data_IF_485589736596
#
_entry.id   IF_485589736596
#
_cell.length_a   1.000
_cell.length_b   1.000
_cell.length_c   1.000
_cell.angle_alpha   90.00
_cell.angle_beta   90.00
_cell.angle_gamma   90.00
#
_symmetry.space_group_name_H-M   'P 1'
#
loop_
_entity.id
_entity.type
_entity.pdbx_description
1 polymer ?
#
# COMPACT_ATOMS: atom_id res chain seq x y z
N UNK A 1 -3.83 -26.33 6.30
CA UNK A 1 -3.61 -25.24 5.54
C UNK A 1 -4.28 -24.61 6.23
N UNK A 2 -3.37 -23.21 6.39
CA UNK A 2 -3.90 -21.84 7.25
C UNK A 2 -4.85 -21.04 5.98
N UNK A 3 -5.86 -20.26 6.91
CA UNK A 3 -6.49 -19.68 6.15
C UNK A 3 -6.81 -18.31 7.14
N UNK A 4 -6.13 -17.21 6.60
CA UNK A 4 -6.41 -15.52 7.69
C UNK A 4 -7.74 -15.05 7.33
N UNK A 5 -8.36 -14.48 8.22
CA UNK A 5 -9.32 -13.43 8.19
C UNK A 5 -9.02 -12.04 8.46
N UNK A 6 -9.72 -11.30 7.76
CA UNK A 6 -9.26 -9.73 7.23
C UNK A 6 -8.88 -9.17 8.72
N UNK A 7 -9.60 -9.39 9.78
CA UNK A 7 -9.02 -9.03 11.24
C UNK A 7 -7.36 -9.44 11.70
N UNK A 8 -6.81 -10.27 10.65
CA UNK A 8 -5.66 -10.74 11.33
C UNK A 8 -4.69 -9.64 10.92
N UNK A 9 -5.05 -8.92 9.51
CA UNK A 9 -4.40 -8.03 8.50
C UNK A 9 -4.04 -6.29 9.83
N UNK A 10 -3.10 -5.96 9.00
CA UNK A 10 -2.80 -4.63 9.63
C UNK A 10 -2.03 -3.44 8.35
N UNK A 11 -1.80 -2.31 8.87
CA UNK A 11 -1.02 -1.46 8.09
C UNK A 11 0.54 -0.76 9.15
N UNK A 12 1.60 -1.31 8.46
CA UNK A 12 2.38 -0.45 9.41
C UNK A 12 3.03 0.73 8.30
N UNK A 13 3.68 2.07 8.62
CA UNK A 13 3.75 3.03 7.82
C UNK A 13 4.82 3.75 8.16
N UNK A 14 5.97 4.48 7.47
CA UNK A 14 6.94 5.43 7.93
C UNK A 14 7.37 6.04 6.54
N UNK A 15 7.74 7.71 7.39
CA UNK A 15 7.53 8.51 5.44
C UNK A 15 8.84 9.05 5.75
N UNK A 16 9.86 7.62 5.48
CA UNK A 16 11.22 7.86 5.26
C UNK A 16 12.57 8.09 5.96
N UNK A 17 12.42 8.05 7.47
CA UNK A 17 12.92 8.02 8.79
C UNK A 17 12.28 7.80 9.94
N UNK A 18 12.92 6.77 10.44
CA UNK A 18 12.82 5.96 11.41
C UNK A 18 12.45 4.68 11.18
N UNK A 19 11.74 3.81 12.23
CA UNK A 19 11.28 2.84 12.13
C UNK A 19 10.19 2.57 11.72
N UNK A 20 9.27 1.75 11.03
CA UNK A 20 7.64 1.34 10.21
C UNK A 20 7.35 1.21 11.67
N UNK A 21 5.91 2.26 12.05
CA UNK A 21 5.03 2.17 13.07
C UNK A 21 3.45 1.71 12.36
N UNK A 22 2.84 0.81 13.28
CA UNK A 22 1.57 0.22 13.12
C UNK A 22 0.11 2.16 13.14
N UNK A 23 -0.45 1.65 11.93
CA UNK A 23 -1.36 2.58 12.06
C UNK A 23 -3.00 1.83 12.45
N UNK A 24 -3.25 2.51 13.90
CA UNK A 24 -3.66 1.65 14.66
C UNK A 24 -5.20 1.68 14.46
N UNK A 25 -5.71 2.90 13.47
CA UNK A 25 -7.67 2.67 13.21
C UNK A 25 -7.66 2.50 11.73
N UNK A 26 -6.68 1.46 10.80
CA UNK A 26 -6.45 0.88 9.68
C UNK A 26 -8.02 0.02 9.66
N UNK A 27 -9.30 0.04 9.33
CA UNK A 27 -10.46 -0.92 8.84
C UNK A 27 -10.32 -1.63 7.50
N UNK A 28 -9.55 -1.10 6.47
CA UNK A 28 -8.97 -2.55 5.38
C UNK A 28 -7.98 -1.65 4.81
N UNK A 29 -7.34 -2.35 4.09
CA UNK A 29 -6.32 -1.76 3.10
C UNK A 29 -6.50 -3.24 1.64
N UNK A 30 -6.05 -2.24 0.65
CA UNK A 30 -6.04 -3.05 -0.75
C UNK A 30 -4.88 -2.71 -1.83
N UNK A 31 -4.67 -3.93 -2.14
CA UNK A 31 -3.11 -3.48 -3.13
C UNK A 31 -3.33 -4.75 -4.77
N UNK A 32 -3.11 -3.79 -5.46
CA UNK A 32 -2.98 -4.29 -6.53
C UNK A 32 -1.21 -4.23 -7.39
N UNK A 33 -0.66 -5.22 -7.77
CA UNK A 33 0.43 -5.40 -8.44
C UNK A 33 0.08 -6.13 -9.65
N UNK A 34 0.92 -5.20 -10.32
CA UNK A 34 0.51 -5.46 -12.39
C UNK A 34 2.13 -5.37 -12.75
N UNK A 35 2.34 -6.50 -13.59
CA UNK A 35 3.51 -6.60 -14.18
C UNK A 35 2.91 -6.35 -15.58
N UNK A 36 3.77 -5.90 -16.51
CA UNK A 36 3.89 -5.43 -17.95
C UNK A 36 4.46 -6.49 -18.60
N UNK A 37 3.96 -6.86 -19.71
CA UNK A 37 4.03 -7.81 -20.87
C UNK A 37 4.06 -7.14 -22.20
N UNK A 38 5.45 -7.61 -22.78
CA UNK A 38 5.98 -7.17 -24.21
C UNK A 38 5.52 -8.45 -24.87
N UNK A 39 4.63 -8.11 -25.89
CA UNK A 39 4.83 -9.35 -27.05
C UNK A 39 6.43 -9.51 -27.77
N UNK A 40 6.65 -10.73 -28.12
CA UNK A 40 7.77 -11.05 -28.55
C UNK A 40 7.81 -11.91 -29.80
N UNK A 41 6.48 -11.99 -30.53
CA UNK A 41 6.24 -13.30 -30.93
C UNK A 41 6.95 -12.55 -32.91
N UNK A 42 7.75 -13.98 -32.87
CA UNK A 42 8.90 -13.48 -34.01
C UNK A 42 7.72 -14.23 -35.44
N UNK A 43 8.15 -13.87 -36.77
CA UNK A 43 7.42 -13.94 -37.83
C UNK A 43 7.51 -15.87 -38.23
N UNK A 44 6.85 -16.24 -38.17
CA UNK A 44 6.39 -18.02 -38.41
C UNK A 44 6.13 -18.71 -37.06
N UNK A 45 5.85 -17.64 -35.93
CA UNK A 45 5.23 -18.82 -34.74
C UNK A 45 4.15 -18.30 -35.07
N UNK A 46 3.26 -19.95 -34.46
CA UNK A 46 1.95 -20.09 -34.44
C UNK A 46 1.21 -19.51 -33.07
N UNK A 47 2.29 -19.23 -32.41
CA UNK A 47 1.30 -18.88 -30.86
C UNK A 47 1.94 -17.45 -30.49
N UNK A 48 1.33 -16.66 -30.32
CA UNK A 48 2.01 -15.22 -29.15
C UNK A 48 2.84 -15.59 -27.67
N UNK A 49 4.25 -15.01 -28.30
CA UNK A 49 5.33 -15.26 -27.09
C UNK A 49 5.11 -13.87 -26.17
N UNK A 50 5.71 -13.67 -25.01
CA UNK A 50 5.79 -12.77 -23.94
C UNK A 50 6.61 -12.79 -23.13
N UNK A 51 6.96 -11.74 -23.22
CA UNK A 51 8.22 -11.54 -21.91
C UNK A 51 7.66 -10.42 -20.96
N UNK A 52 8.14 -10.78 -19.65
CA UNK A 52 7.68 -9.76 -18.37
C UNK A 52 8.49 -8.69 -18.60
N UNK A 53 7.76 -7.80 -18.10
CA UNK A 53 8.34 -5.87 -18.64
C UNK A 53 8.74 -5.70 -16.92
N UNK A 54 8.42 -4.11 -16.67
CA UNK A 54 8.10 -3.83 -15.37
C UNK A 54 7.05 -4.18 -14.54
N UNK A 55 7.49 -3.61 -12.68
CA UNK A 55 6.45 -4.61 -12.01
C UNK A 55 5.88 -2.89 -11.43
N UNK A 56 4.62 -2.48 -11.28
CA UNK A 56 4.29 -1.55 -10.57
C UNK A 56 3.09 -1.98 -9.57
N UNK A 57 2.62 -1.24 -8.44
CA UNK A 57 1.63 -1.57 -7.61
C UNK A 57 0.79 -0.67 -7.39
N UNK A 58 -0.60 -0.53 -7.14
CA UNK A 58 -1.12 0.84 -6.61
C UNK A 58 -2.22 0.23 -5.67
N UNK A 59 -2.17 0.75 -4.84
CA UNK A 59 -3.30 0.39 -3.72
C UNK A 59 -3.81 1.78 -2.47
N UNK A 60 -4.52 1.09 -1.86
CA UNK A 60 -5.52 1.94 -0.56
C UNK A 60 -5.28 1.62 0.53
N UNK A 61 -5.62 2.37 1.28
CA UNK A 61 -5.88 2.18 2.94
C UNK A 61 -6.70 3.12 3.52
N UNK A 62 -7.94 2.67 3.67
CA UNK A 62 -8.64 3.01 4.58
C UNK A 62 -9.35 3.09 6.26
N UNK A 63 -9.13 4.29 6.69
CA UNK A 63 -8.67 4.23 7.84
C UNK A 63 -10.04 5.47 8.69
N UNK A 64 -10.21 4.78 10.08
CA UNK A 64 -10.66 5.99 10.53
C UNK A 64 -10.04 6.92 12.16
N UNK A 65 -10.78 7.99 11.90
CA UNK A 65 -9.93 8.94 11.55
C UNK A 65 -9.43 9.25 13.50
N UNK A 66 -8.07 9.52 14.22
CA UNK A 66 -7.90 9.96 15.16
C UNK A 66 -6.64 10.56 15.40
N UNK A 67 -7.13 12.09 15.88
CA UNK A 67 -5.91 12.88 16.06
C UNK A 67 -4.90 11.94 17.44
N UNK A 68 -5.27 10.58 18.13
CA UNK A 68 -4.40 10.18 19.17
C UNK A 68 -3.33 9.42 18.54
N UNK A 69 -3.29 9.10 16.88
CA UNK A 69 -2.18 8.53 16.45
C UNK A 69 -1.27 9.26 15.37
N UNK A 70 -0.10 9.41 16.03
CA UNK A 70 0.59 10.34 15.35
C UNK A 70 1.43 9.86 13.53
N UNK A 71 1.14 8.17 14.62
CA UNK A 71 1.69 7.86 12.75
C UNK A 71 0.97 8.06 11.51
N UNK A 72 -0.66 7.90 11.53
CA UNK A 72 -1.81 7.89 11.11
C UNK A 72 -1.64 9.81 10.55
N UNK A 73 -1.54 10.57 11.29
CA UNK A 73 -1.74 12.40 11.44
C UNK A 73 -1.00 13.04 11.12
N UNK A 74 0.68 12.39 11.18
CA UNK A 74 1.38 12.96 10.90
C UNK A 74 2.56 12.98 10.01
N UNK A 75 2.28 11.59 9.88
CA UNK A 75 3.03 10.73 8.71
C UNK A 75 2.38 10.37 7.52
N UNK A 76 1.40 9.49 7.83
CA UNK A 76 0.59 8.68 6.25
C UNK A 76 -0.33 9.80 5.84
N UNK A 77 -1.20 10.96 6.63
CA UNK A 77 -2.10 11.77 6.15
C UNK A 77 -1.22 13.02 5.25
N UNK A 78 -0.11 13.28 6.40
CA UNK A 78 0.72 14.35 6.04
C UNK A 78 1.30 14.04 5.07
N UNK A 79 1.58 12.61 4.18
CA UNK A 79 2.73 12.79 3.13
C UNK A 79 2.12 12.70 2.06
N UNK A 80 0.84 13.33 1.40
CA UNK A 80 0.41 13.85 0.21
C UNK A 80 0.27 15.16 0.30
N UNK A 81 0.80 15.85 0.55
CA UNK A 81 1.23 17.08 0.72
C UNK A 81 2.95 17.13 0.95
N UNK A 82 3.45 16.44 1.00
CA UNK A 82 5.25 16.36 0.30
C UNK A 82 5.49 17.06 -0.95
N UNK A 83 6.21 18.31 -0.78
CA UNK A 83 6.28 18.27 -2.34
C UNK A 83 7.76 17.80 -2.52
N UNK A 84 8.40 17.42 -3.83
CA UNK A 84 9.45 16.78 -3.60
C UNK A 84 9.63 15.80 -3.43
N UNK A 85 8.49 14.86 -3.38
CA UNK A 85 8.69 13.74 -2.66
C UNK A 85 9.60 12.56 -3.19
N UNK A 86 10.86 11.88 -2.21
CA UNK A 86 11.81 11.27 -3.06
C UNK A 86 11.39 9.97 -3.28
N UNK A 87 9.85 9.57 -2.44
CA UNK A 87 8.89 8.37 -2.79
C UNK A 87 9.87 7.12 -1.92
N UNK A 88 10.65 7.61 -0.79
CA UNK A 88 11.14 6.52 0.44
C UNK A 88 10.30 6.43 1.70
N UNK A 89 9.24 6.73 1.51
CA UNK A 89 8.12 6.10 2.29
C UNK A 89 7.95 4.55 2.25
N UNK A 90 8.19 4.22 3.35
CA UNK A 90 8.23 2.49 3.37
C UNK A 90 6.32 1.81 3.75
N UNK A 91 5.94 1.02 3.53
CA UNK A 91 4.58 0.14 3.42
C UNK A 91 4.56 -1.17 4.16
N UNK A 92 4.77 -1.36 5.00
CA UNK A 92 4.03 -2.59 5.17
C UNK A 92 2.93 -3.25 5.17
N UNK A 93 2.37 -3.97 4.70
CA UNK A 93 0.55 -4.39 4.63
C UNK A 93 0.27 -5.94 4.94
N UNK A 94 -0.10 -6.43 5.95
CA UNK A 94 0.21 -7.57 7.13
C UNK A 94 -1.01 -8.19 6.41
N UNK A 95 -1.05 -9.06 6.17
CA UNK A 95 -1.99 -10.41 6.32
C UNK A 95 -2.38 -11.29 7.04
N UNK A 96 -0.97 -11.36 7.71
CA UNK A 96 -1.29 -12.17 9.74
C UNK A 96 0.24 -11.61 10.19
N UNK A 97 -0.80 -10.41 11.19
CA UNK A 97 0.23 -9.92 11.68
C UNK A 97 1.17 -10.71 13.10
N UNK A 98 0.47 -11.59 13.42
CA UNK A 98 1.30 -12.75 13.96
C UNK A 98 2.00 -13.59 13.68
N UNK A 99 1.66 -13.70 12.36
CA UNK A 99 2.77 -14.64 11.50
C UNK A 99 3.98 -13.86 10.47
N UNK A 100 3.35 -12.34 10.94
CA UNK A 100 4.50 -11.70 10.40
C UNK A 100 4.42 -12.13 8.74
N UNK A 101 3.24 -12.27 7.71
CA UNK A 101 2.96 -12.52 6.77
C UNK A 101 3.03 -11.29 5.74
N UNK A 102 3.46 -10.79 4.97
CA UNK A 102 3.05 -8.96 4.71
C UNK A 102 3.74 -8.82 3.31
N UNK A 103 3.38 -7.56 2.80
CA UNK A 103 3.99 -7.08 1.45
C UNK A 103 4.50 -5.57 2.29
N UNK A 104 5.89 -5.82 1.81
CA UNK A 104 6.80 -4.50 1.94
C UNK A 104 7.17 -3.62 0.62
N UNK A 105 6.85 -2.26 0.99
CA UNK A 105 7.52 -1.81 -0.74
C UNK A 105 7.74 -0.62 -0.09
N UNK A 106 8.64 0.24 -0.73
CA UNK A 106 8.53 2.15 -0.92
C UNK A 106 7.71 3.12 -2.00
N UNK A 107 7.26 3.93 -1.40
CA UNK A 107 5.80 4.42 -2.24
C UNK A 107 5.84 5.99 -2.15
N UNK A 108 4.07 6.37 -2.40
CA UNK A 108 4.42 7.69 -2.58
C UNK A 108 2.76 7.44 -2.10
N UNK A 109 2.70 8.52 -1.21
CA UNK A 109 1.27 9.10 -0.98
C UNK A 109 0.50 10.01 -2.23
N UNK A 110 -0.41 9.86 -2.86
CA UNK A 110 -0.93 9.93 -4.41
C UNK A 110 -2.11 10.90 -3.96
N UNK A 111 -2.91 10.62 -3.04
CA UNK A 111 -4.58 11.03 -2.52
C UNK A 111 -4.40 10.75 -1.21
N UNK A 112 -5.45 11.85 -0.76
CA UNK A 112 -6.06 11.50 0.58
C UNK A 112 -7.58 12.01 0.81
N UNK A 113 -8.47 11.10 0.81
CA UNK A 113 -9.73 11.23 0.78
C UNK A 113 -10.38 11.56 1.89
N UNK A 114 -11.00 12.62 2.28
CA UNK A 114 -11.81 12.91 3.27
C UNK A 114 -12.77 13.34 3.57
N UNK A 115 -13.63 13.13 4.35
CA UNK A 115 -15.38 13.90 4.87
C UNK A 115 -15.86 12.97 6.28
N UNK A 116 -16.58 14.19 6.42
CA UNK A 116 -17.45 14.06 7.88
C UNK A 116 -19.16 13.92 7.40
N UNK A 117 -19.67 13.37 7.89
CA UNK A 117 -21.14 13.38 7.86
C UNK A 117 -21.57 13.16 9.54
N UNK A 118 -23.42 14.11 9.85
CA UNK A 118 -23.45 13.31 10.82
C UNK A 118 -24.31 12.08 10.87
N UNK A 119 -23.41 11.57 12.33
CA UNK A 119 -23.85 10.19 12.57
C UNK A 119 -23.04 9.15 12.14
N UNK A 120 -21.90 9.44 11.38
CA UNK A 120 -21.27 8.52 11.16
C UNK A 120 -19.63 8.54 12.07
N UNK A 121 -18.67 7.60 11.76
CA UNK A 121 -17.44 7.76 12.31
C UNK A 121 -16.51 8.66 11.08
N UNK A 122 -15.38 9.07 10.95
CA UNK A 122 -15.10 9.94 10.18
C UNK A 122 -14.14 9.18 9.76
N UNK A 123 -13.90 8.83 8.12
CA UNK A 123 -13.48 8.16 7.34
C UNK A 123 -12.33 8.35 6.53
N UNK A 124 -11.01 7.83 6.44
CA UNK A 124 -10.45 8.44 5.47
C UNK A 124 -9.92 7.37 4.72
N UNK A 125 -9.92 7.45 3.15
CA UNK A 125 -9.35 6.54 2.49
C UNK A 125 -7.38 7.49 1.95
N UNK A 126 -6.18 6.88 2.01
CA UNK A 126 -5.41 7.23 1.37
C UNK A 126 -5.03 6.14 0.17
N UNK A 127 -4.69 6.70 -1.07
CA UNK A 127 -4.56 6.37 -1.89
C UNK A 127 -2.53 6.20 -2.55
N UNK A 128 -1.83 5.36 -2.43
CA UNK A 128 -0.83 5.10 -2.81
C UNK A 128 0.17 4.71 -4.33
N UNK A 129 1.05 4.89 -4.59
CA UNK A 129 1.64 4.10 -5.86
C UNK A 129 3.26 3.25 -5.05
N UNK A 130 3.07 1.88 -5.57
CA UNK A 130 4.80 1.66 -5.52
C UNK A 130 5.62 2.32 -5.84
N UNK A 131 7.06 2.51 -5.10
CA UNK A 131 7.82 2.76 -6.07
C UNK A 131 9.45 2.15 -5.88
N UNK A 132 9.51 1.30 -6.90
CA UNK A 132 10.84 0.39 -6.99
C UNK A 132 10.19 -0.80 -6.16
N UNK A 133 10.78 -1.95 -5.70
CA UNK A 133 10.69 -3.47 -5.55
C UNK A 133 9.70 -3.15 -4.54
N UNK A 134 8.85 -4.57 -4.73
CA UNK A 134 7.74 -4.97 -4.04
C UNK A 134 8.71 -6.41 -3.31
N UNK A 135 8.12 -6.60 -1.93
CA UNK A 135 8.42 -7.90 -1.75
C UNK A 135 7.70 -8.69 -0.66
N UNK A 136 7.30 -9.76 -1.12
CA UNK A 136 5.80 -10.64 -0.77
C UNK A 136 6.92 -11.34 0.39
N UNK A 137 6.67 -11.04 1.50
CA UNK A 137 6.52 -12.73 2.53
C UNK A 137 5.61 -13.21 3.24
N UNK A 138 5.13 -14.15 2.32
CA UNK A 138 3.79 -14.39 2.40
C UNK A 138 3.97 -16.23 2.70
#
# INVERSE_FOLDING_TARGET
>A
MAFYRGEEGSVNFKNGSGSTEAVVSTSNWSLTVNKEILECTDHGDTSRAYVGGLISATGSVELLYTAADSNETANLIDDVIVTEDAGDAQFELFLDTSGSKKVSFSGIVTSADMGAAIGDLEVLTVNFTANGAITFAI
#
